data_IF_065770214822
#
_entry.id   IF_065770214822
#
_cell.length_a   1.000
_cell.length_b   1.000
_cell.length_c   1.000
_cell.angle_alpha   90.00
_cell.angle_beta   90.00
_cell.angle_gamma   90.00
#
_symmetry.space_group_name_H-M   'P 1'
#
loop_
_entity.id
_entity.type
_entity.pdbx_description
1 polymer ?
#
# COMPACT_ATOMS: atom_id res chain seq x y z
N UNK A 1 -7.62 -1.10 -11.12
CA UNK A 1 -7.53 -0.16 -9.41
C UNK A 1 -8.81 -1.09 -8.95
N UNK A 2 -8.49 -0.88 -7.47
CA UNK A 2 -9.22 -1.38 -6.58
C UNK A 2 -9.12 -0.45 -5.55
N UNK A 3 -10.40 0.28 -4.71
CA UNK A 3 -10.13 1.43 -3.45
C UNK A 3 -10.95 0.08 -2.57
N UNK A 4 -10.76 -0.25 -1.28
CA UNK A 4 -11.09 -0.89 -0.69
C UNK A 4 -11.53 -0.35 1.39
N UNK A 5 -12.17 -0.05 1.58
CA UNK A 5 -12.46 0.46 3.20
C UNK A 5 -12.93 -0.93 4.46
N UNK A 6 -11.85 -1.12 4.93
CA UNK A 6 -12.31 -1.98 6.25
C UNK A 6 -12.41 -0.82 7.37
N UNK A 7 -13.82 -1.44 7.78
CA UNK A 7 -14.16 -0.42 9.48
C UNK A 7 -15.17 -1.42 10.15
N UNK A 8 -14.99 -1.34 11.64
CA UNK A 8 -15.50 -2.10 12.85
C UNK A 8 -16.20 -1.42 13.55
N UNK A 9 -17.30 -1.42 13.60
CA UNK A 9 -18.26 -0.72 14.55
C UNK A 9 -18.65 -1.92 15.44
N UNK A 10 -18.69 -0.93 16.89
CA UNK A 10 -19.42 -1.78 17.51
C UNK A 10 -20.05 -1.48 18.49
N UNK A 11 -21.15 -1.76 18.95
CA UNK A 11 -22.54 -1.28 19.84
C UNK A 11 -22.22 -0.71 21.20
N UNK A 12 -21.29 -1.85 21.82
CA UNK A 12 -21.13 -1.71 23.52
C UNK A 12 -19.17 -1.05 23.28
N UNK A 13 -18.67 -0.13 23.05
CA UNK A 13 -17.33 -0.63 23.29
C UNK A 13 -17.06 -0.97 24.78
N UNK A 14 -16.01 -1.66 24.85
CA UNK A 14 -15.40 -1.39 26.15
C UNK A 14 -14.29 -0.14 26.67
N UNK A 15 -13.94 -0.58 27.81
CA UNK A 15 -13.34 0.76 28.47
C UNK A 15 -12.15 1.08 27.65
N UNK A 16 -11.96 2.54 27.13
CA UNK A 16 -10.32 2.17 26.26
C UNK A 16 -10.75 1.80 24.90
N UNK A 17 -12.01 1.40 23.94
CA UNK A 17 -11.92 0.91 22.86
C UNK A 17 -12.89 1.82 22.15
N UNK A 18 -12.98 2.08 21.15
CA UNK A 18 -13.62 3.37 20.36
C UNK A 18 -14.69 2.66 19.51
N UNK A 19 -15.83 3.39 19.24
CA UNK A 19 -17.11 2.64 18.56
C UNK A 19 -17.24 2.49 17.28
N UNK A 20 -15.61 2.77 16.46
CA UNK A 20 -15.62 2.62 15.65
C UNK A 20 -13.85 3.37 14.91
N UNK A 21 -13.42 2.18 13.98
CA UNK A 21 -11.98 2.17 13.56
C UNK A 21 -11.96 1.39 12.11
N UNK A 22 -11.01 1.84 11.35
CA UNK A 22 -11.26 1.63 9.96
C UNK A 22 -10.02 1.90 9.35
N UNK A 23 -9.73 1.32 8.24
CA UNK A 23 -8.61 1.62 7.31
C UNK A 23 -9.24 1.33 5.99
N UNK A 24 -8.95 2.88 4.65
CA UNK A 24 -8.70 2.07 3.10
C UNK A 24 -7.22 2.17 2.45
N UNK A 25 -7.65 1.71 1.48
CA UNK A 25 -6.43 1.31 0.94
C UNK A 25 -6.68 1.31 -0.67
N UNK A 26 -5.94 1.38 -1.65
CA UNK A 26 -5.60 1.43 -3.28
C UNK A 26 -5.09 0.53 -3.32
N UNK A 27 -5.51 -0.83 -4.17
CA UNK A 27 -4.64 -1.55 -4.97
C UNK A 27 -3.86 -2.65 -3.88
N UNK A 28 -4.30 -2.24 -2.50
CA UNK A 28 -3.74 -3.31 -1.25
C UNK A 28 -2.85 -2.00 0.11
N UNK A 29 -2.78 -0.82 -0.75
CA UNK A 29 -1.83 -0.16 -0.84
C UNK A 29 -2.35 1.17 0.70
N UNK A 30 -2.85 0.99 1.74
CA UNK A 30 -3.22 1.85 2.60
C UNK A 30 -3.02 3.46 2.33
N UNK A 31 -3.89 4.18 2.44
CA UNK A 31 -3.71 5.37 2.30
C UNK A 31 -4.43 6.23 3.50
N UNK A 32 -5.81 5.76 3.90
CA UNK A 32 -5.92 6.42 5.25
C UNK A 32 -6.57 5.51 6.26
N UNK A 33 -6.04 5.96 7.57
CA UNK A 33 -6.41 5.06 8.54
C UNK A 33 -7.28 5.94 9.97
N UNK A 34 -8.34 5.46 10.22
CA UNK A 34 -8.20 5.89 11.43
C UNK A 34 -8.42 4.93 12.78
N UNK A 35 -7.74 5.21 13.69
CA UNK A 35 -7.68 4.73 15.06
C UNK A 35 -7.65 5.26 16.05
N UNK A 36 -7.87 4.84 17.54
CA UNK A 36 -8.30 5.15 18.67
C UNK A 36 -8.21 6.81 19.44
N UNK A 37 -7.91 7.86 18.31
CA UNK A 37 -7.61 8.94 18.45
C UNK A 37 -8.45 9.97 17.54
N UNK A 38 -9.26 9.23 16.62
CA UNK A 38 -9.83 10.36 15.37
C UNK A 38 -9.30 11.25 14.47
N UNK A 39 -7.86 11.14 14.65
CA UNK A 39 -6.25 11.75 13.77
C UNK A 39 -6.66 10.52 12.74
N UNK A 40 -6.88 11.59 11.01
CA UNK A 40 -6.61 10.99 10.17
C UNK A 40 -5.07 11.49 9.84
N UNK A 41 -4.50 10.11 9.94
CA UNK A 41 -3.15 9.91 10.17
C UNK A 41 -2.18 9.98 8.60
N UNK A 42 -2.80 9.50 7.21
CA UNK A 42 -2.46 9.44 6.14
C UNK A 42 -3.04 10.35 5.18
N UNK A 43 -4.13 10.60 4.90
CA UNK A 43 -5.21 11.09 4.22
C UNK A 43 -4.55 12.23 2.99
N UNK A 44 -4.04 11.75 1.76
CA UNK A 44 -4.01 12.59 0.19
C UNK A 44 -5.07 13.48 0.13
N UNK A 45 -4.57 14.60 0.48
CA UNK A 45 -5.62 15.85 0.33
C UNK A 45 -7.15 15.70 -0.18
N UNK A 46 -7.16 15.06 -1.38
CA UNK A 46 -8.25 14.75 -2.48
C UNK A 46 -8.81 13.64 -1.74
N UNK A 47 -8.90 12.91 -0.65
CA UNK A 47 -9.63 11.93 0.07
C UNK A 47 -9.94 12.55 1.39
N UNK A 48 -9.59 13.61 1.50
CA UNK A 48 -10.36 14.17 2.57
C UNK A 48 -11.78 14.13 3.31
N UNK A 49 -12.81 14.20 2.55
CA UNK A 49 -13.85 14.36 2.53
C UNK A 49 -14.60 12.98 2.83
N UNK A 50 -13.86 11.74 2.42
CA UNK A 50 -13.72 10.00 2.18
C UNK A 50 -13.86 9.81 4.03
N UNK A 51 -13.28 10.41 4.55
CA UNK A 51 -13.02 10.20 6.20
C UNK A 51 -14.45 10.40 7.45
N UNK A 52 -15.03 11.49 7.34
CA UNK A 52 -15.94 12.07 7.72
C UNK A 52 -17.19 11.58 7.06
N UNK A 53 -17.31 10.84 5.58
CA UNK A 53 -18.88 9.86 5.37
C UNK A 53 -18.54 8.42 6.04
N UNK A 54 -17.39 8.02 6.25
CA UNK A 54 -17.20 6.27 6.19
C UNK A 54 -17.29 6.67 7.91
N UNK A 55 -17.06 7.31 8.61
CA UNK A 55 -17.45 7.75 10.04
C UNK A 55 -19.32 7.75 10.17
N UNK A 56 -19.70 8.69 9.50
CA UNK A 56 -21.37 9.09 9.70
C UNK A 56 -21.81 7.74 9.70
N UNK A 57 -21.77 7.08 8.14
CA UNK A 57 -21.86 5.51 8.13
C UNK A 57 -21.40 4.63 9.30
N UNK A 58 -20.37 4.55 9.31
CA UNK A 58 -20.48 3.63 11.09
C UNK A 58 -21.23 4.14 11.96
N UNK A 59 -21.77 5.62 12.29
CA UNK A 59 -23.02 5.86 13.30
C UNK A 59 -24.01 5.44 12.74
N UNK A 60 -24.75 5.63 12.02
CA UNK A 60 -25.81 5.00 11.07
C UNK A 60 -25.68 3.45 11.21
N UNK A 61 -24.98 2.69 11.03
CA UNK A 61 -24.63 1.25 10.87
C UNK A 61 -24.52 0.98 12.35
N UNK A 62 -23.93 1.82 13.26
CA UNK A 62 -24.33 1.54 14.70
C UNK A 62 -25.57 1.75 15.62
N UNK A 63 -26.22 2.66 15.13
CA UNK A 63 -27.73 3.05 15.29
C UNK A 63 -28.47 1.48 14.86
N UNK A 64 -28.32 0.79 13.71
CA UNK A 64 -28.81 -0.26 13.42
C UNK A 64 -28.69 -1.01 14.22
N UNK A 65 -27.54 -1.34 14.69
CA UNK A 65 -27.25 -2.51 16.09
C UNK A 65 -27.53 -2.38 16.88
N UNK A 66 -27.95 -1.10 17.22
CA UNK A 66 -28.05 -0.85 18.91
C UNK A 66 -29.96 -1.09 18.76
N UNK A 67 -30.57 -1.04 17.75
CA UNK A 67 -32.15 -1.25 17.22
C UNK A 67 -32.40 -2.46 17.16
N UNK A 68 -31.71 -3.40 16.83
CA UNK A 68 -31.78 -5.04 16.61
C UNK A 68 -31.46 -5.49 17.78
N UNK A 69 -30.65 -5.41 18.74
CA UNK A 69 -30.56 -5.12 20.09
C UNK A 69 -31.97 -5.18 20.93
N UNK A 70 -32.77 -3.77 20.59
CA UNK A 70 -33.92 -4.25 21.48
C UNK A 70 -35.12 -4.25 20.82
N UNK A 71 -35.16 -4.74 19.55
CA UNK A 71 -36.24 -5.21 18.90
C UNK A 71 -35.75 -7.10 19.19
N UNK A 72 -34.84 -7.68 20.05
CA UNK A 72 -34.42 -8.90 20.49
C UNK A 72 -34.05 -9.90 19.37
N UNK A 73 -33.73 -9.08 17.52
CA UNK A 73 -33.53 -9.77 16.63
C UNK A 73 -32.00 -10.23 16.93
N UNK A 74 -31.48 -9.16 17.52
CA UNK A 74 -29.72 -9.61 17.91
C UNK A 74 -30.17 -10.57 19.60
N UNK A 75 -29.87 -11.64 20.21
CA UNK A 75 -29.93 -12.12 21.38
C UNK A 75 -28.90 -11.66 22.37
N UNK A 76 -27.93 -10.97 21.89
CA UNK A 76 -27.24 -10.46 23.31
C UNK A 76 -26.65 -9.19 23.18
N UNK A 77 -26.33 -8.70 24.42
CA UNK A 77 -25.68 -7.19 24.32
C UNK A 77 -24.21 -7.81 24.06
N UNK A 78 -23.43 -6.10 23.33
CA UNK A 78 -22.34 -6.45 22.98
C UNK A 78 -21.94 -6.91 21.24
N UNK A 79 -22.55 -6.56 20.32
CA UNK A 79 -21.89 -6.82 18.95
C UNK A 79 -20.82 -6.10 17.91
N UNK A 80 -20.08 -6.68 17.58
CA UNK A 80 -19.09 -6.22 16.57
C UNK A 80 -19.73 -6.41 15.20
N UNK A 81 -19.99 -5.52 14.40
CA UNK A 81 -19.78 -5.63 12.73
C UNK A 81 -18.70 -5.47 11.86
N UNK A 82 -18.54 -5.92 11.16
CA UNK A 82 -17.29 -5.96 10.30
C UNK A 82 -17.49 -5.15 8.79
N UNK A 83 -17.19 -4.25 8.42
CA UNK A 83 -17.75 -3.78 6.93
C UNK A 83 -16.73 -3.39 6.26
N UNK A 84 -16.24 -4.13 4.62
CA UNK A 84 -15.29 -4.16 3.58
C UNK A 84 -16.54 -3.47 2.47
N UNK A 85 -16.29 -2.23 2.25
CA UNK A 85 -16.18 -1.72 0.71
C UNK A 85 -14.98 -1.86 -0.15
N UNK A 86 -15.60 -2.21 -1.10
CA UNK A 86 -14.42 -2.34 -2.54
C UNK A 86 -15.25 -1.93 -3.39
N UNK A 87 -14.63 -0.94 -3.91
CA UNK A 87 -15.01 -0.35 -5.92
C UNK A 87 -14.04 -0.60 -6.90
N UNK A 88 -14.22 -1.36 -7.70
CA UNK A 88 -13.32 -1.92 -8.32
C UNK A 88 -13.30 -0.67 -10.07
N UNK A 89 -12.07 -0.94 -10.57
CA UNK A 89 -11.82 0.75 -11.80
C UNK A 89 -11.76 -0.36 -12.78
N UNK A 90 -11.71 -0.04 -14.30
CA UNK A 90 -11.08 0.18 -15.31
C UNK A 90 -10.77 1.58 -15.66
N UNK A 91 -9.66 1.66 -16.53
CA UNK A 91 -9.11 3.22 -16.84
C UNK A 91 -10.18 4.11 -16.86
N UNK A 92 -10.25 4.92 -15.24
CA UNK A 92 -11.38 5.59 -15.62
C UNK A 92 -13.13 5.47 -15.37
N UNK A 93 -13.09 4.02 -15.23
CA UNK A 93 -15.05 3.87 -15.04
C UNK A 93 -14.70 3.01 -14.08
N UNK A 94 -15.90 3.47 -12.69
CA UNK A 94 -16.07 1.89 -11.98
C UNK A 94 -16.81 0.90 -12.85
N UNK A 95 -16.64 -0.47 -12.45
CA UNK A 95 -16.84 -1.56 -13.09
C UNK A 95 -17.79 -1.60 -12.12
N UNK A 96 -17.87 -2.02 -10.75
CA UNK A 96 -18.86 -2.97 -9.68
C UNK A 96 -18.55 -1.99 -8.20
N UNK A 97 -19.43 -2.34 -7.39
CA UNK A 97 -19.06 -1.89 -6.27
C UNK A 97 -20.24 -2.51 -5.08
N UNK A 98 -19.46 -3.18 -3.74
CA UNK A 98 -19.90 -3.88 -2.95
C UNK A 98 -19.25 -3.29 -1.46
N UNK A 99 -20.64 -3.76 -0.51
CA UNK A 99 -20.15 -3.85 0.55
C UNK A 99 -20.23 -5.45 1.37
N UNK A 100 -19.43 -5.26 1.54
CA UNK A 100 -19.68 -7.06 2.36
C UNK A 100 -19.99 -6.91 4.28
N UNK A 101 -20.53 -7.53 4.68
CA UNK A 101 -20.96 -7.02 6.25
C UNK A 101 -20.77 -8.09 6.91
N UNK A 102 -20.36 -8.67 8.41
CA UNK A 102 -20.08 -9.69 9.27
C UNK A 102 -20.63 -8.94 10.50
N UNK A 103 -21.67 -9.28 11.56
CA UNK A 103 -21.77 -9.61 12.33
C UNK A 103 -21.69 -10.75 13.71
N UNK A 104 -20.66 -10.17 14.34
CA UNK A 104 -19.90 -11.54 15.48
C UNK A 104 -19.55 -12.61 14.77
N UNK A 105 -18.74 -12.49 13.12
CA UNK A 105 -18.65 -13.26 12.30
C UNK A 105 -20.13 -14.35 12.44
N UNK A 106 -20.72 -14.71 12.57
CA UNK A 106 -22.00 -15.18 12.58
C UNK A 106 -22.84 -15.12 11.51
N UNK A 107 -23.26 -13.55 11.18
CA UNK A 107 -23.94 -13.16 10.65
C UNK A 107 -23.73 -12.72 9.00
N UNK A 108 -23.60 -13.03 8.33
CA UNK A 108 -22.99 -12.54 6.84
C UNK A 108 -23.87 -12.12 5.68
N UNK A 109 -24.02 -11.33 4.51
CA UNK A 109 -24.90 -10.50 3.74
C UNK A 109 -23.63 -9.52 2.86
N UNK A 110 -24.32 -9.33 2.19
CA UNK A 110 -23.41 -8.18 1.20
C UNK A 110 -24.41 -7.24 0.21
N UNK A 111 -24.28 -6.10 0.20
CA UNK A 111 -24.69 -4.91 -0.81
C UNK A 111 -23.98 -5.02 -1.83
N UNK A 112 -24.91 -5.23 -3.17
CA UNK A 112 -23.81 -4.92 -4.40
C UNK A 112 -24.85 -3.77 -5.33
N UNK A 113 -23.97 -3.07 -5.90
CA UNK A 113 -24.45 -2.16 -6.59
C UNK A 113 -23.78 -1.46 -8.43
N UNK A 114 -24.38 -2.02 -8.81
CA UNK A 114 -24.49 -2.32 -10.61
C UNK A 114 -24.39 -0.95 -10.90
N UNK A 115 -25.48 -0.01 -10.64
CA UNK A 115 -25.75 1.12 -11.44
C UNK A 115 -26.23 1.94 -10.43
N UNK A 116 -26.48 3.25 -10.85
CA UNK A 116 -26.98 4.32 -9.80
C UNK A 116 -28.77 3.80 -9.44
N UNK A 117 -29.06 3.15 -10.20
CA UNK A 117 -30.40 2.35 -10.16
C UNK A 117 -30.51 0.93 -10.08
N UNK A 118 -30.00 0.36 -9.97
CA UNK A 118 -29.86 -1.47 -9.75
C UNK A 118 -28.47 -1.56 -8.24
N UNK A 119 -29.63 -1.94 -7.28
CA UNK A 119 -28.88 -2.56 -6.24
C UNK A 119 -29.39 -3.93 -5.53
N UNK A 120 -28.73 -4.61 -5.27
CA UNK A 120 -29.42 -5.65 -4.32
C UNK A 120 -28.28 -6.21 -3.14
N UNK A 121 -29.25 -6.79 -2.65
CA UNK A 121 -28.80 -7.20 -1.01
C UNK A 121 -28.91 -8.88 -1.31
N UNK A 122 -27.95 -8.98 -0.81
CA UNK A 122 -27.97 -10.84 -0.88
C UNK A 122 -27.24 -11.28 0.75
N UNK A 123 -27.94 -12.16 0.84
CA UNK A 123 -27.58 -13.08 2.27
C UNK A 123 -26.49 -14.06 2.01
N UNK A 124 -25.38 -14.24 2.49
CA UNK A 124 -24.05 -14.81 2.54
C UNK A 124 -24.45 -16.24 3.40
N UNK A 125 -24.42 -15.59 4.35
CA UNK A 125 -25.00 -17.30 5.08
C UNK A 125 -26.55 -16.88 5.84
N UNK A 126 -27.63 -18.26 5.96
CA UNK A 126 -28.91 -18.42 6.21
C UNK A 126 -29.54 -17.88 7.52
N UNK A 127 -28.52 -17.60 8.13
CA UNK A 127 -28.60 -17.10 9.52
C UNK A 127 -28.98 -15.54 9.89
N UNK A 128 -28.31 -15.05 8.54
CA UNK A 128 -28.24 -13.46 8.34
C UNK A 128 -29.91 -12.78 7.88
N UNK A 129 -30.66 -13.90 7.46
CA UNK A 129 -31.83 -13.64 6.75
C UNK A 129 -32.86 -12.54 7.39
N UNK A 130 -32.92 -12.84 8.76
CA UNK A 130 -33.95 -11.51 9.45
C UNK A 130 -33.21 -10.48 9.70
N UNK A 131 -31.75 -10.24 9.61
CA UNK A 131 -30.74 -9.59 9.74
C UNK A 131 -31.16 -8.40 8.89
N UNK A 132 -31.23 -9.06 7.96
CA UNK A 132 -31.57 -8.57 6.23
C UNK A 132 -32.23 -7.60 6.40
N UNK A 133 -33.40 -8.22 6.41
CA UNK A 133 -34.94 -7.80 6.35
C UNK A 133 -35.10 -6.32 7.04
N UNK A 134 -34.13 -6.18 8.09
CA UNK A 134 -33.85 -5.16 8.52
C UNK A 134 -33.34 -3.57 8.00
N UNK A 135 -32.78 -4.31 6.92
CA UNK A 135 -31.91 -3.28 6.45
C UNK A 135 -32.15 -2.87 4.98
N UNK A 136 -32.39 -4.17 4.59
CA UNK A 136 -33.09 -3.82 2.75
C UNK A 136 -33.91 -2.71 2.84
N UNK A 137 -34.98 -2.86 3.27
CA UNK A 137 -35.75 -1.42 3.66
C UNK A 137 -35.27 -0.01 4.22
N UNK A 138 -33.79 -0.11 4.33
CA UNK A 138 -33.25 1.56 4.99
C UNK A 138 -33.13 2.02 3.66
N UNK A 139 -34.02 2.91 3.10
CA UNK A 139 -33.32 3.58 1.96
C UNK A 139 -32.31 4.62 1.92
N UNK A 140 -31.82 4.83 3.14
CA UNK A 140 -31.33 6.25 3.60
C UNK A 140 -29.67 5.69 4.08
N UNK A 141 -29.15 4.26 4.53
CA UNK A 141 -28.18 3.38 4.43
C UNK A 141 -27.92 2.77 2.82
N UNK A 142 -28.94 2.26 2.26
CA UNK A 142 -29.01 1.90 0.78
C UNK A 142 -28.26 3.03 0.04
N UNK A 143 -28.32 4.42 0.17
CA UNK A 143 -27.93 5.45 -0.77
C UNK A 143 -26.83 6.19 0.04
N UNK A 144 -26.32 6.13 1.26
CA UNK A 144 -24.89 6.06 1.99
C UNK A 144 -24.23 5.49 1.55
N UNK A 145 -24.47 3.88 1.44
CA UNK A 145 -23.29 2.95 1.08
C UNK A 145 -23.25 2.68 -0.19
N UNK A 146 -24.41 3.38 -0.56
CA UNK A 146 -24.19 3.59 -2.80
C UNK A 146 -22.90 4.84 -2.51
N UNK A 147 -23.47 6.12 -1.88
CA UNK A 147 -22.80 7.01 -2.31
C UNK A 147 -21.07 7.19 -2.09
N UNK A 148 -20.95 6.23 -1.10
CA UNK A 148 -19.29 6.54 -0.61
C UNK A 148 -19.16 5.75 -1.55
N UNK A 149 -19.23 4.18 -1.69
CA UNK A 149 -18.82 3.39 -2.64
C UNK A 149 -18.83 3.50 -3.99
N UNK A 150 -19.71 4.30 -4.69
CA UNK A 150 -19.64 5.16 -6.35
C UNK A 150 -19.09 6.23 -6.48
N UNK A 151 -19.28 7.23 -5.79
CA UNK A 151 -19.63 8.86 -6.29
C UNK A 151 -18.09 8.94 -4.95
N UNK A 152 -17.83 8.45 -3.77
CA UNK A 152 -16.35 9.37 -2.84
C UNK A 152 -15.48 8.46 -3.16
N UNK A 153 -15.54 7.36 -3.39
CA UNK A 153 -14.14 6.34 -3.67
C UNK A 153 -13.76 6.57 -4.80
N UNK A 154 -14.80 6.79 -5.88
CA UNK A 154 -14.32 7.72 -7.10
C UNK A 154 -13.40 8.67 -7.40
N UNK A 155 -14.07 9.73 -6.95
CA UNK A 155 -13.61 11.24 -6.55
C UNK A 155 -12.13 11.14 -5.69
N UNK A 156 -11.99 10.36 -4.41
CA UNK A 156 -10.94 10.22 -3.56
C UNK A 156 -9.68 9.26 -5.12
N UNK A 157 -10.12 8.03 -5.56
CA UNK A 157 -8.99 7.04 -6.48
C UNK A 157 -8.49 8.06 -7.56
N UNK A 158 -9.75 9.12 -7.99
CA UNK A 158 -9.22 9.69 -9.16
C UNK A 158 -7.81 11.02 -8.60
N UNK A 159 -8.40 11.81 -7.65
CA UNK A 159 -7.34 12.31 -7.03
C UNK A 159 -5.98 11.65 -6.57
N UNK A 160 -6.17 10.67 -5.83
CA UNK A 160 -5.11 9.40 -5.64
C UNK A 160 -4.11 9.24 -7.07
N UNK A 161 -5.21 8.99 -8.15
CA UNK A 161 -4.26 8.69 -9.19
C UNK A 161 -3.84 10.04 -9.82
N UNK A 162 -4.71 10.90 -9.87
CA UNK A 162 -4.08 12.94 -10.44
C UNK A 162 -3.12 13.00 -9.90
N UNK A 163 -2.74 12.46 -8.51
CA UNK A 163 -1.30 12.71 -7.18
C UNK A 163 -0.35 11.99 -8.17
N UNK A 164 -0.33 10.75 -8.33
CA UNK A 164 0.43 9.84 -9.32
C UNK A 164 0.50 9.79 -10.80
N UNK A 165 -0.08 10.83 -11.36
CA UNK A 165 -0.09 11.59 -12.99
C UNK A 165 0.51 13.07 -12.82
N UNK A 166 0.53 13.22 -11.80
CA UNK A 166 0.79 14.98 -11.14
C UNK A 166 2.62 14.56 -11.06
N UNK A 167 2.93 13.37 -10.76
CA UNK A 167 4.46 13.21 -10.58
C UNK A 167 4.80 12.68 -11.65
N UNK A 168 4.32 12.37 -12.99
CA UNK A 168 5.12 11.69 -14.82
C UNK A 168 6.31 12.75 -14.40
N UNK A 169 6.27 13.78 -14.53
CA UNK A 169 7.50 15.13 -14.33
C UNK A 169 8.35 15.22 -13.31
N UNK A 170 8.38 14.39 -11.95
CA UNK A 170 9.40 14.23 -10.89
C UNK A 170 9.88 12.40 -11.44
N UNK A 171 11.09 12.33 -12.50
CA UNK A 171 11.64 11.25 -12.54
C UNK A 171 11.92 10.36 -11.31
N UNK A 172 11.90 9.00 -11.26
CA UNK A 172 12.04 8.46 -10.02
C UNK A 172 12.82 7.30 -10.50
N UNK A 173 13.41 7.24 -9.27
CA UNK A 173 14.81 5.95 -9.29
C UNK A 173 14.41 5.05 -8.74
N UNK A 174 14.03 3.82 -8.87
CA UNK A 174 13.46 2.40 -7.77
C UNK A 174 14.86 1.70 -7.73
N UNK A 175 14.96 1.16 -6.61
CA UNK A 175 15.63 -0.39 -6.49
C UNK A 175 15.11 -1.27 -5.56
N UNK A 176 15.11 -2.29 -6.07
CA UNK A 176 14.07 -3.76 -5.37
C UNK A 176 15.11 -4.22 -5.12
N UNK A 177 14.77 -5.08 -3.69
CA UNK A 177 15.96 -5.79 -3.19
C UNK A 177 15.07 -7.20 -2.95
N UNK A 178 14.85 -8.24 -3.55
CA UNK A 178 14.32 -9.58 -2.86
C UNK A 178 15.27 -10.25 -2.58
N UNK A 179 15.50 -10.70 -1.46
CA UNK A 179 15.93 -12.37 -1.05
C UNK A 179 15.28 -13.32 -0.46
N UNK A 180 15.02 -14.37 -0.33
CA UNK A 180 14.30 -15.45 -0.14
C UNK A 180 15.50 -16.88 0.45
N UNK A 181 15.30 -17.79 1.03
CA UNK A 181 15.07 -19.09 1.28
C UNK A 181 14.41 -19.92 1.41
N UNK A 182 13.98 -21.13 0.68
CA UNK A 182 13.57 -22.09 1.14
C UNK A 182 13.75 -23.06 2.13
N UNK A 183 13.26 -23.21 3.26
CA UNK A 183 13.88 -24.13 3.72
C UNK A 183 15.50 -24.49 4.37
N UNK A 184 16.12 -25.05 4.40
CA UNK A 184 17.16 -25.69 4.53
C UNK A 184 18.36 -24.96 2.93
N UNK A 185 17.16 -24.61 2.26
CA UNK A 185 18.05 -24.67 0.60
C UNK A 185 18.88 -23.49 0.65
N UNK A 186 19.24 -23.38 -0.62
CA UNK A 186 19.97 -22.15 -0.67
C UNK A 186 19.43 -20.65 -1.04
N UNK A 187 20.09 -19.63 -0.78
CA UNK A 187 19.79 -18.42 -1.14
C UNK A 187 19.24 -18.14 -2.57
N UNK A 188 18.14 -17.58 -2.60
CA UNK A 188 18.20 -16.86 -3.65
C UNK A 188 17.87 -15.23 -3.98
N UNK A 189 18.21 -14.35 -4.27
CA UNK A 189 17.78 -13.04 -4.16
C UNK A 189 17.62 -12.52 -6.17
N UNK A 190 16.90 -11.37 -5.83
CA UNK A 190 16.59 -10.86 -7.24
C UNK A 190 16.33 -9.32 -6.75
N UNK A 191 18.03 -8.61 -7.66
CA UNK A 191 17.43 -6.62 -7.54
C UNK A 191 17.00 -6.07 -8.67
N UNK A 192 16.01 -5.66 -8.40
CA UNK A 192 15.83 -4.68 -9.86
C UNK A 192 16.02 -3.44 -10.09
N UNK A 193 16.55 -2.49 -10.84
CA UNK A 193 16.64 -0.83 -10.92
C UNK A 193 15.65 -0.72 -12.18
N UNK A 194 14.66 0.26 -11.59
CA UNK A 194 13.71 1.14 -12.37
C UNK A 194 13.76 2.33 -12.35
N UNK A 195 13.66 3.27 -13.57
CA UNK A 195 13.54 4.28 -13.78
C UNK A 195 12.06 4.78 -14.34
N UNK A 196 11.63 5.45 -13.71
CA UNK A 196 9.82 5.39 -14.06
C UNK A 196 9.42 4.39 -14.47
N UNK A 197 9.36 3.29 -13.09
CA UNK A 197 8.71 2.10 -13.41
C UNK A 197 9.37 1.03 -14.34
N UNK A 198 10.16 1.78 -15.54
CA UNK A 198 10.89 1.10 -16.44
C UNK A 198 12.19 0.00 -15.92
N UNK A 199 12.43 -1.27 -16.37
CA UNK A 199 13.08 -1.42 -15.58
C UNK A 199 14.49 -1.09 -16.68
N UNK A 200 15.35 -1.07 -16.21
CA UNK A 200 17.05 -0.79 -16.78
C UNK A 200 17.85 -1.92 -16.55
N UNK A 201 17.72 -2.55 -15.25
CA UNK A 201 19.15 -3.24 -14.36
C UNK A 201 18.24 -4.69 -13.63
N UNK A 202 18.72 -5.66 -13.86
CA UNK A 202 18.43 -6.94 -12.97
C UNK A 202 19.65 -7.68 -12.77
N UNK A 203 19.63 -8.19 -11.69
CA UNK A 203 20.79 -8.80 -11.00
C UNK A 203 19.81 -10.46 -10.12
N UNK A 204 20.17 -11.23 -10.39
CA UNK A 204 19.75 -12.60 -9.40
C UNK A 204 20.32 -13.29 -9.24
N UNK A 205 20.38 -14.63 -8.67
CA UNK A 205 21.25 -15.73 -8.26
C UNK A 205 21.44 -16.70 -9.36
N UNK A 206 21.08 -16.66 -10.52
CA UNK A 206 21.49 -17.54 -11.33
C UNK A 206 22.28 -16.54 -12.26
N UNK A 207 21.98 -15.40 -12.66
CA UNK A 207 22.30 -14.51 -13.57
C UNK A 207 22.90 -13.05 -13.45
N UNK A 208 24.03 -13.18 -14.48
CA UNK A 208 24.98 -12.10 -13.56
C UNK A 208 24.21 -10.74 -14.31
N UNK A 209 24.78 -9.61 -13.58
CA UNK A 209 24.06 -8.16 -14.11
C UNK A 209 23.70 -8.29 -15.89
N UNK A 210 22.08 -8.22 -15.84
CA UNK A 210 21.24 -7.87 -17.23
C UNK A 210 20.97 -6.49 -17.09
N UNK A 211 21.57 -5.70 -18.35
CA UNK A 211 21.31 -4.38 -18.59
C UNK A 211 19.96 -4.34 -19.46
N UNK A 212 19.06 -3.79 -19.24
CA UNK A 212 17.58 -3.03 -19.98
C UNK A 212 17.89 -2.18 -21.10
N UNK A 213 16.82 -2.50 -22.01
CA UNK A 213 16.51 -1.07 -22.73
C UNK A 213 17.77 0.00 -23.34
N UNK A 214 17.41 0.95 -23.74
CA UNK A 214 18.38 2.26 -24.24
C UNK A 214 19.37 2.51 -23.01
N UNK A 215 18.53 3.14 -22.21
CA UNK A 215 18.74 3.25 -20.56
C UNK A 215 19.99 2.23 -20.15
N UNK A 216 19.74 1.49 -19.67
CA UNK A 216 20.56 -0.41 -19.41
C UNK A 216 21.81 0.00 -19.91
N UNK A 217 21.68 -0.59 -21.31
CA UNK A 217 22.90 -0.61 -22.77
C UNK A 217 23.62 0.95 -22.22
N UNK A 218 23.12 1.73 -22.22
CA UNK A 218 23.93 3.28 -21.62
C UNK A 218 24.33 3.34 -19.99
N UNK A 219 24.09 2.77 -19.45
CA UNK A 219 24.62 2.87 -18.71
C UNK A 219 25.74 1.72 -18.16
N UNK A 220 25.40 0.22 -18.55
CA UNK A 220 26.79 -0.69 -19.22
C UNK A 220 28.04 0.22 -19.93
N UNK A 221 27.82 0.93 -20.39
CA UNK A 221 28.73 1.31 -21.50
C UNK A 221 29.32 2.29 -20.83
N UNK A 222 28.68 3.25 -19.98
CA UNK A 222 29.72 4.04 -18.88
C UNK A 222 30.26 3.17 -17.93
N UNK A 223 30.45 1.85 -17.91
CA UNK A 223 30.76 1.21 -16.52
C UNK A 223 30.10 1.62 -15.29
N UNK A 224 28.82 2.14 -15.23
CA UNK A 224 28.13 2.92 -14.41
C UNK A 224 27.53 1.22 -13.59
N UNK A 225 27.11 0.59 -14.29
CA UNK A 225 26.39 -0.70 -14.00
C UNK A 225 27.74 -1.63 -13.07
N UNK A 226 28.83 -2.19 -13.76
CA UNK A 226 29.76 -2.11 -13.04
C UNK A 226 30.14 -1.87 -11.46
N UNK A 227 30.32 -0.61 -11.38
CA UNK A 227 30.41 -0.22 -9.87
C UNK A 227 29.13 -0.34 -8.95
N UNK A 228 28.50 -0.25 -9.93
CA UNK A 228 27.11 -0.47 -8.97
C UNK A 228 26.68 -1.84 -8.37
N UNK A 229 26.73 -2.94 -8.86
CA UNK A 229 27.13 -4.35 -8.80
C UNK A 229 27.42 -4.41 -7.89
N UNK A 230 28.65 -4.49 -7.48
CA UNK A 230 29.48 -4.91 -5.85
C UNK A 230 28.28 -4.03 -4.91
N UNK A 231 27.71 -3.15 -4.88
CA UNK A 231 26.85 -2.12 -3.86
C UNK A 231 25.95 -2.93 -3.49
N UNK A 232 25.42 -3.07 -4.84
CA UNK A 232 23.80 -4.06 -4.61
C UNK A 232 24.07 -5.12 -4.32
N UNK A 233 25.46 -6.25 -4.73
CA UNK A 233 25.19 -7.37 -3.67
C UNK A 233 25.25 -7.23 -2.50
N UNK A 234 26.41 -5.88 -2.27
CA UNK A 234 26.36 -5.87 -0.57
C UNK A 234 24.99 -5.51 0.28
N UNK A 235 24.03 -4.72 -0.25
CA UNK A 235 22.94 -4.81 -0.08
C UNK A 235 22.13 -6.12 0.04
N UNK A 236 22.37 -6.76 -0.82
CA UNK A 236 21.96 -8.57 -0.99
C UNK A 236 22.03 -8.78 0.06
N UNK A 237 23.77 -9.15 0.48
CA UNK A 237 24.36 -9.88 1.87
C UNK A 237 23.94 -9.20 2.98
N UNK A 238 23.57 -7.96 2.94
CA UNK A 238 23.06 -7.22 4.26
C UNK A 238 21.58 -7.91 4.47
N UNK A 239 20.99 -7.63 3.21
CA UNK A 239 19.66 -8.17 3.81
C UNK A 239 19.36 -9.76 4.06
N UNK A 240 19.96 -10.63 3.13
CA UNK A 240 20.49 -12.18 3.73
C UNK A 240 20.91 -12.31 5.45
N UNK A 241 21.54 -11.26 5.43
CA UNK A 241 21.97 -10.87 7.58
C UNK A 241 20.64 -10.54 8.51
N UNK A 242 19.79 -9.95 7.02
CA UNK A 242 18.57 -9.50 8.34
C UNK A 242 17.19 -10.48 8.26
N UNK A 243 17.33 -11.38 7.29
CA UNK A 243 16.57 -12.71 7.38
C UNK A 243 17.17 -13.77 8.13
N UNK A 244 18.02 -13.61 8.12
CA UNK A 244 18.66 -14.93 9.50
C UNK A 244 18.42 -14.13 11.11
N UNK A 245 18.36 -12.92 11.46
CA UNK A 245 18.16 -12.40 12.55
C UNK A 245 16.28 -12.20 12.77
N UNK A 246 15.55 -12.01 11.63
CA UNK A 246 14.39 -12.14 11.29
C UNK A 246 13.68 -13.69 11.80
N UNK A 247 14.49 -14.97 11.51
CA UNK A 247 14.16 -15.93 11.34
C UNK A 247 13.98 -17.01 12.91
N UNK A 248 14.54 -16.20 13.68
CA UNK A 248 14.93 -16.36 15.24
C UNK A 248 13.21 -16.36 15.62
N UNK A 249 12.61 -15.01 14.81
CA UNK A 249 11.38 -14.73 15.33
C UNK A 249 10.21 -15.14 14.49
N UNK A 250 10.41 -15.28 13.09
CA UNK A 250 9.48 -15.41 12.07
C UNK A 250 10.50 -17.08 11.18
N UNK A 251 9.34 -18.47 11.70
CA UNK A 251 9.84 -19.38 11.23
C UNK A 251 9.01 -19.92 9.84
N UNK A 252 8.61 -18.67 9.41
CA UNK A 252 7.92 -18.95 8.13
C UNK A 252 8.14 -17.81 7.21
N UNK A 253 9.34 -16.87 7.13
CA UNK A 253 9.82 -16.14 6.06
C UNK A 253 9.98 -16.66 5.07
N UNK A 254 9.41 -16.81 3.81
CA UNK A 254 9.92 -17.37 2.71
C UNK A 254 10.75 -16.13 1.58
N UNK A 255 10.43 -15.03 1.69
CA UNK A 255 10.99 -14.03 1.00
C UNK A 255 10.89 -13.00 1.69
N UNK A 256 12.08 -11.90 1.64
CA UNK A 256 12.05 -10.38 2.03
C UNK A 256 12.35 -9.32 1.25
N UNK A 257 11.33 -8.66 1.06
CA UNK A 257 11.51 -7.62 -0.04
C UNK A 257 11.89 -5.86 0.47
N UNK A 258 12.91 -5.10 0.12
CA UNK A 258 12.82 -3.92 0.30
C UNK A 258 12.45 -3.16 -1.03
N UNK A 259 11.83 -1.83 -1.60
CA UNK A 259 12.05 -1.07 -2.03
C UNK A 259 12.11 0.06 -1.66
N UNK A 260 13.11 0.56 -2.27
CA UNK A 260 13.31 2.01 -1.99
C UNK A 260 13.74 2.95 -3.71
N UNK A 261 12.17 3.73 -3.31
CA UNK A 261 12.42 4.70 -4.23
C UNK A 261 12.70 6.21 -3.83
N UNK A 262 13.56 6.73 -4.70
CA UNK A 262 13.84 8.37 -4.60
C UNK A 262 13.55 9.00 -5.60
N UNK A 263 13.05 10.26 -5.61
CA UNK A 263 12.69 10.96 -6.97
C UNK A 263 12.84 12.39 -6.81
N UNK A 264 12.88 13.37 -7.84
CA UNK A 264 13.23 14.55 -7.57
C UNK A 264 12.13 15.14 -8.60
N UNK A 265 11.54 16.50 -8.37
CA UNK A 265 10.82 17.42 -9.06
C UNK A 265 11.36 18.48 -9.52
N UNK A 266 11.93 18.56 -10.94
CA UNK A 266 12.90 19.72 -11.56
C UNK A 266 13.83 20.20 -10.32
N UNK A 267 13.63 21.25 -9.79
CA UNK A 267 14.98 21.98 -8.72
C UNK A 267 14.42 22.02 -7.45
N UNK A 268 13.08 21.31 -7.31
CA UNK A 268 12.69 20.96 -5.98
C UNK A 268 13.53 19.66 -5.03
N UNK A 269 12.91 20.27 -3.50
CA UNK A 269 13.16 19.24 -2.79
C UNK A 269 13.49 17.78 -3.35
N UNK A 270 14.37 16.73 -3.03
CA UNK A 270 14.06 14.88 -3.06
C UNK A 270 13.06 14.84 -2.21
N UNK A 271 12.18 13.63 -2.93
CA UNK A 271 11.23 12.46 -2.23
C UNK A 271 11.71 11.04 -2.32
N UNK A 272 11.43 10.67 -1.31
CA UNK A 272 11.80 8.91 -1.49
C UNK A 272 10.43 8.51 -0.48
N UNK A 273 10.10 7.09 -1.04
CA UNK A 273 9.82 5.88 -0.54
C UNK A 273 10.22 4.78 -0.44
N UNK A 274 9.96 4.13 1.36
CA UNK A 274 10.49 2.60 1.46
C UNK A 274 9.55 1.85 2.10
N UNK A 275 9.44 1.06 0.83
CA UNK A 275 8.90 -0.18 1.29
C UNK A 275 9.13 -1.62 2.00
N UNK A 276 9.03 -2.65 2.82
CA UNK A 276 9.52 -3.74 3.28
C UNK A 276 8.35 -4.38 3.32
N UNK A 277 8.38 -5.52 2.45
CA UNK A 277 7.32 -6.42 2.97
C UNK A 277 8.05 -8.45 2.83
N UNK A 278 7.49 -9.09 3.54
CA UNK A 278 7.61 -10.07 4.07
C UNK A 278 6.70 -11.11 3.57
N UNK A 279 6.98 -12.19 1.88
CA UNK A 279 6.00 -12.62 2.18
C UNK A 279 4.56 -11.78 1.05
N UNK A 280 5.34 -10.69 0.32
CA UNK A 280 4.94 -9.99 -0.51
C UNK A 280 3.72 -9.07 0.70
N UNK A 281 3.52 -9.05 1.57
CA UNK A 281 3.04 -8.22 2.40
C UNK A 281 3.81 -7.81 3.34
N UNK A 282 3.11 -5.95 3.28
CA UNK A 282 4.21 -4.91 3.48
C UNK A 282 3.93 -5.16 5.42
N UNK A 283 5.27 -4.99 5.92
CA UNK A 283 5.28 -5.01 7.70
C UNK A 283 6.06 -3.41 7.74
N UNK A 284 6.69 -3.10 6.65
CA UNK A 284 7.39 -1.49 7.11
C UNK A 284 7.11 -0.73 5.94
N UNK A 285 6.97 0.99 6.29
CA UNK A 285 6.72 1.89 5.28
C UNK A 285 7.12 3.07 5.97
N UNK A 286 8.05 3.83 5.18
CA UNK A 286 8.20 5.52 5.62
C UNK A 286 8.56 5.90 3.91
N UNK A 287 8.69 7.46 4.41
CA UNK A 287 8.55 8.26 3.28
C UNK A 287 9.45 10.22 3.78
N UNK A 288 9.09 10.47 2.99
CA UNK A 288 9.78 11.96 3.11
C UNK A 288 9.05 12.86 4.17
N UNK A 289 7.93 12.17 4.58
CA UNK A 289 7.22 13.10 5.29
C UNK A 289 6.61 12.30 6.46
N UNK A 290 6.95 10.81 6.35
CA UNK A 290 6.20 10.31 7.35
C UNK A 290 7.16 9.35 7.96
N UNK A 291 7.40 9.29 9.45
CA UNK A 291 8.55 8.35 10.12
C UNK A 291 8.12 6.97 9.83
N UNK A 292 9.02 6.14 10.33
CA UNK A 292 8.34 4.46 10.24
C UNK A 292 7.24 4.09 10.71
N UNK A 293 6.23 3.53 10.19
CA UNK A 293 5.15 3.04 10.29
C UNK A 293 5.45 1.17 10.09
N UNK A 294 4.97 0.80 10.65
CA UNK A 294 5.09 -0.82 10.98
C UNK A 294 3.97 -1.40 10.78
N UNK A 295 3.89 -2.33 9.98
CA UNK A 295 2.52 -3.26 9.69
C UNK A 295 2.36 -4.90 9.96
N UNK A 296 1.12 -5.15 10.24
CA UNK A 296 0.36 -6.37 11.10
C UNK A 296 1.21 -6.93 11.87
N UNK A 297 0.64 -8.57 12.51
CA UNK A 297 1.27 -8.73 13.44
C UNK A 297 2.71 -8.74 13.47
N UNK A 298 2.92 -9.41 12.13
CA UNK A 298 4.43 -9.63 12.08
C UNK A 298 5.28 -8.90 12.54
N UNK A 299 5.31 -7.26 11.39
CA UNK A 299 5.86 -6.27 11.66
C UNK A 299 5.84 -5.69 12.86
N UNK A 300 4.77 -6.10 13.81
CA UNK A 300 4.65 -5.20 15.68
C UNK A 300 5.54 -5.86 16.21
N UNK A 301 5.55 -7.34 16.17
CA UNK A 301 6.75 -8.53 16.59
C UNK A 301 8.36 -7.96 15.86
N UNK A 302 8.83 -7.49 15.07
CA UNK A 302 9.78 -7.03 14.46
C UNK A 302 10.10 -5.68 15.56
N UNK A 303 9.01 -4.87 15.31
CA UNK A 303 9.49 -3.67 15.94
C UNK A 303 9.70 -3.78 17.89
N UNK A 304 9.01 -5.13 18.14
CA UNK A 304 9.12 -5.11 19.54
C UNK A 304 10.57 -5.36 19.85
N UNK A 305 10.88 -5.51 18.85
CA UNK A 305 12.48 -6.31 19.32
C UNK A 305 13.72 -5.37 18.61
N UNK A 306 13.43 -3.74 18.88
CA UNK A 306 14.31 -2.65 18.04
C UNK A 306 14.80 -3.08 17.03
N UNK A 307 14.51 -4.24 15.82
CA UNK A 307 15.28 -4.55 14.81
C UNK A 307 14.53 -3.78 13.35
N UNK A 308 13.55 -3.03 13.70
CA UNK A 308 12.68 -1.85 12.81
C UNK A 308 13.62 -1.36 12.68
N UNK A 309 13.58 -0.95 14.16
CA UNK A 309 14.67 0.27 14.24
C UNK A 309 16.36 0.77 13.45
N UNK A 310 16.64 -0.54 14.21
CA UNK A 310 18.16 -0.54 12.93
C UNK A 310 17.75 -0.83 11.33
N UNK A 311 16.81 -1.80 10.73
CA UNK A 311 16.56 -1.31 9.54
C UNK A 311 16.65 -0.42 8.84
N UNK A 312 15.84 0.91 9.21
CA UNK A 312 15.20 1.71 9.21
C UNK A 312 16.47 2.81 8.97
N UNK A 313 17.53 2.85 9.80
CA UNK A 313 18.99 3.37 9.69
C UNK A 313 19.25 3.21 8.38
N UNK A 314 19.50 1.83 8.30
CA UNK A 314 20.18 0.94 6.93
C UNK A 314 19.55 1.55 5.78
N UNK A 315 18.06 1.59 5.68
CA UNK A 315 17.54 1.88 4.69
C UNK A 315 17.59 3.31 4.10
N UNK A 316 17.69 4.15 5.41
CA UNK A 316 18.11 5.69 5.11
C UNK A 316 19.43 5.96 4.11
N UNK A 317 20.23 5.14 5.21
CA UNK A 317 21.66 4.87 4.46
C UNK A 317 21.50 4.52 2.66
N UNK A 318 20.71 3.80 2.82
CA UNK A 318 20.60 3.03 1.28
C UNK A 318 19.82 4.37 0.26
N UNK A 319 18.69 5.06 0.77
CA UNK A 319 18.14 6.11 0.35
C UNK A 319 19.08 7.44 -0.06
N UNK A 320 19.70 7.71 0.41
CA UNK A 320 21.20 8.35 0.44
C UNK A 320 22.14 8.13 -0.60
N UNK A 321 22.80 7.14 -0.90
CA UNK A 321 23.27 6.17 -2.08
C UNK A 321 22.72 6.33 -2.86
N UNK A 322 21.39 5.77 -3.00
CA UNK A 322 20.90 5.88 -4.45
C UNK A 322 20.66 7.65 -4.82
N UNK A 323 20.07 8.58 -3.87
CA UNK A 323 20.39 9.82 -4.20
C UNK A 323 21.86 10.21 -4.26
N UNK A 324 22.63 10.21 -3.90
CA UNK A 324 24.14 10.00 -4.52
C UNK A 324 24.36 9.73 -6.08
N UNK A 325 24.16 8.22 -6.13
CA UNK A 325 24.53 7.46 -7.60
C UNK A 325 23.21 8.65 -8.26
N UNK A 326 22.03 8.88 -8.17
CA UNK A 326 21.35 10.32 -9.37
C UNK A 326 22.07 11.39 -9.57
N UNK A 327 22.86 11.93 -8.51
CA UNK A 327 23.63 13.42 -8.74
C UNK A 327 24.91 12.74 -9.67
N UNK A 328 25.54 11.28 -9.30
CA UNK A 328 27.05 11.46 -10.01
C UNK A 328 25.98 11.10 -11.79
N UNK A 329 25.37 10.47 -12.06
CA UNK A 329 25.02 10.01 -13.00
C UNK A 329 24.37 11.87 -13.89
N UNK A 330 24.09 12.53 -13.07
CA UNK A 330 23.62 14.02 -13.59
C UNK A 330 25.04 14.78 -13.98
N UNK A 331 26.49 14.28 -13.37
CA UNK A 331 27.78 15.19 -13.24
C UNK A 331 28.56 14.27 -14.18
N UNK A 332 28.79 13.14 -14.74
CA UNK A 332 29.72 12.55 -15.24
C UNK A 332 30.16 13.77 -16.61
N UNK A 333 31.50 13.82 -17.21
CA UNK A 333 31.77 14.37 -18.02
C UNK A 333 31.58 14.01 -19.72
N UNK A 334 31.30 15.06 -20.63
CA UNK A 334 30.99 14.71 -22.16
C UNK A 334 32.33 14.13 -22.78
N UNK A 335 32.33 12.60 -22.74
CA UNK A 335 32.70 12.01 -23.97
C UNK A 335 32.37 12.05 -25.25
N UNK A 336 33.18 12.11 -26.59
CA UNK A 336 32.72 13.27 -27.60
C UNK A 336 32.03 11.86 -28.65
N UNK A 337 30.54 11.86 -27.71
CA UNK A 337 29.84 11.19 -28.81
C UNK A 337 28.23 12.08 -28.81
N UNK A 338 28.48 12.67 -30.03
CA UNK A 338 27.27 13.64 -30.25
C UNK A 338 25.64 13.49 -30.16
N UNK A 339 25.69 11.58 -30.93
CA UNK A 339 24.51 11.48 -31.14
C UNK A 339 23.97 10.76 -29.83
N UNK A 340 24.85 10.31 -28.61
CA UNK A 340 24.38 9.82 -27.54
C UNK A 340 24.11 10.58 -26.22
N UNK A 341 24.08 11.51 -26.65
CA UNK A 341 24.25 12.70 -25.49
C UNK A 341 22.94 13.32 -25.41
N UNK A 342 22.40 13.42 -25.92
CA UNK A 342 21.14 14.01 -26.17
C UNK A 342 19.69 13.85 -25.60
N UNK A 343 19.56 12.43 -25.76
CA UNK A 343 18.21 11.83 -24.97
C UNK A 343 19.15 11.11 -23.41
N UNK A 344 20.19 10.93 -22.98
CA UNK A 344 20.76 10.28 -22.16
C UNK A 344 20.69 12.25 -21.49
N UNK A 345 20.98 13.02 -21.46
CA UNK A 345 20.60 14.25 -20.71
C UNK A 345 18.80 14.53 -20.40
N UNK A 346 18.25 14.28 -21.59
CA UNK A 346 17.00 14.35 -21.87
C UNK A 346 16.43 13.81 -20.51
N UNK A 347 16.54 12.26 -20.47
CA UNK A 347 16.39 11.70 -19.41
C UNK A 347 16.84 11.76 -17.96
N UNK A 348 18.13 12.62 -17.42
CA UNK A 348 18.71 12.81 -16.43
C UNK A 348 18.24 14.37 -15.87
N UNK A 349 17.51 15.02 -17.28
CA UNK A 349 17.10 16.22 -16.70
C UNK A 349 15.80 16.36 -16.07
N UNK A 350 15.27 15.40 -16.40
CA UNK A 350 13.89 14.90 -16.00
C UNK A 350 13.97 14.08 -14.54
N UNK A 351 15.23 13.88 -14.07
CA UNK A 351 15.26 13.18 -12.67
C UNK A 351 15.41 14.55 -11.77
#
# INVERSE_FOLDING_TARGET
HSLSCNFIVRSHPKAGEHWCEGQCSVDGVPFLQYSKQGKEVNATKGCADLYPKLKDTGKELRTLLLHMEKEAVLTRDYHNLQGTMVSQYKPGQLIDASWNFTIDEKYSFCFIRYNQNNKKWEVINYNATGILEQWENNAELAQDLATLSMGDSDHCLKEILKHKKETPDAASLCYSFTVGKSGSGPWWHKVQGQLNEETFLSYNSINNCYVFGVLGNRLNATKICDKQVDTLKDGVDLLKQQVIRMNNIIRDAASLCYSLTVGKSGSGPWWHKVQGQLNEETFLSYNSINNCHVFGVLGNRLNATKICDKQVDTLKDGVDQIKQQVIHMKQEPRRTDPGFLQPLKRCISLL
#
